data_IF_093905707572
#
_entry.id   IF_093905707572
#
_cell.length_a   1.000
_cell.length_b   1.000
_cell.length_c   1.000
_cell.angle_alpha   90.00
_cell.angle_beta   90.00
_cell.angle_gamma   90.00
#
_symmetry.space_group_name_H-M   'P 1'
#
loop_
_entity.id
_entity.type
_entity.pdbx_description
1 polymer ?
#
# COMPACT_ATOMS: atom_id res chain seq x y z
N UNK A 1 12.78 -44.79 -15.34
CA UNK A 1 13.68 -44.23 -15.35
C UNK A 1 13.52 -42.58 -15.63
N UNK A 2 13.89 -42.15 -14.83
CA UNK A 2 13.98 -40.59 -14.78
C UNK A 2 14.77 -39.96 -15.57
N UNK A 3 14.44 -39.24 -16.70
CA UNK A 3 15.66 -38.35 -17.30
C UNK A 3 15.01 -36.58 -17.18
N UNK A 4 15.82 -36.38 -16.56
CA UNK A 4 15.80 -34.56 -16.49
C UNK A 4 15.97 -34.51 -17.50
N UNK A 5 15.43 -33.31 -17.87
CA UNK A 5 15.69 -32.17 -18.82
C UNK A 5 15.28 -30.86 -18.09
N UNK A 6 15.98 -30.17 -17.39
CA UNK A 6 15.97 -28.81 -16.84
C UNK A 6 16.49 -27.99 -18.72
N UNK A 7 14.81 -27.69 -18.99
CA UNK A 7 14.68 -26.43 -20.00
C UNK A 7 14.45 -25.46 -18.96
N UNK A 8 15.06 -24.64 -18.76
CA UNK A 8 15.10 -23.22 -18.47
C UNK A 8 14.10 -22.25 -18.73
N UNK A 9 13.36 -22.05 -17.92
CA UNK A 9 11.89 -21.05 -18.29
C UNK A 9 12.57 -20.03 -18.87
N UNK A 10 12.32 -19.32 -19.57
CA UNK A 10 12.55 -18.18 -19.99
C UNK A 10 12.88 -17.05 -19.23
N UNK A 11 13.74 -16.67 -18.84
CA UNK A 11 13.80 -15.22 -18.15
C UNK A 11 12.74 -14.09 -18.86
N UNK A 12 11.64 -14.36 -18.88
CA UNK A 12 11.11 -13.02 -18.61
C UNK A 12 10.68 -12.51 -17.54
N UNK A 13 11.73 -11.45 -17.59
CA UNK A 13 11.87 -10.35 -16.57
C UNK A 13 11.28 -9.36 -16.90
N UNK A 14 10.42 -9.22 -15.89
CA UNK A 14 10.17 -7.82 -15.06
C UNK A 14 8.49 -7.15 -16.34
N UNK A 15 7.73 -8.13 -16.20
CA UNK A 15 6.82 -7.80 -16.40
C UNK A 15 5.14 -8.24 -15.43
N UNK A 16 5.64 -8.50 -14.38
CA UNK A 16 4.53 -8.88 -13.33
C UNK A 16 4.01 -7.40 -12.65
N UNK A 17 3.33 -6.87 -13.05
CA UNK A 17 3.02 -5.45 -12.84
C UNK A 17 2.53 -5.68 -11.55
N UNK A 18 2.54 -4.73 -10.47
CA UNK A 18 2.66 -4.35 -9.33
C UNK A 18 1.15 -3.79 -8.60
N UNK A 19 0.38 -3.94 -9.08
CA UNK A 19 -1.45 -3.75 -9.34
C UNK A 19 -1.67 -4.93 -8.16
N UNK A 20 -0.90 -5.59 -7.58
CA UNK A 20 -1.26 -6.24 -6.39
C UNK A 20 -0.58 -5.54 -4.80
N UNK A 21 0.35 -4.90 -4.86
CA UNK A 21 0.84 -3.70 -4.08
C UNK A 21 -0.03 -2.61 -3.82
N UNK A 22 -0.54 -1.87 -4.88
CA UNK A 22 -1.83 -0.77 -4.88
C UNK A 22 -2.28 -0.71 -4.33
N UNK A 23 -3.24 -2.10 -4.50
CA UNK A 23 -5.11 -2.49 -3.72
C UNK A 23 -4.80 -2.91 -2.50
N UNK A 24 -3.26 -3.57 -2.40
CA UNK A 24 -3.24 -4.15 -0.68
C UNK A 24 -2.93 -2.49 -0.27
N UNK A 25 -2.64 -1.99 -0.14
CA UNK A 25 -2.32 -0.07 0.30
C UNK A 25 -3.61 0.52 0.82
N UNK A 26 -4.15 0.38 -0.44
CA UNK A 26 -5.46 1.40 -0.03
C UNK A 26 -6.58 0.57 0.43
N UNK A 27 -6.52 -0.96 0.51
CA UNK A 27 -7.43 -1.68 1.12
C UNK A 27 -7.12 -1.19 2.80
N UNK A 28 -5.56 -1.51 2.89
CA UNK A 28 -5.51 -1.35 4.36
C UNK A 28 -5.89 0.42 5.01
N UNK A 29 -5.23 1.01 4.14
CA UNK A 29 -5.50 2.55 4.74
C UNK A 29 -6.93 2.63 5.00
N UNK A 30 -7.96 2.37 3.98
CA UNK A 30 -9.28 2.39 4.15
C UNK A 30 -9.76 1.28 5.44
N UNK A 31 -9.08 0.45 5.97
CA UNK A 31 -9.51 -0.04 7.10
C UNK A 31 -8.76 0.72 8.76
N UNK A 32 -8.07 1.16 8.65
CA UNK A 32 -7.35 1.74 9.50
C UNK A 32 -8.62 3.34 9.53
N UNK A 33 -8.77 3.76 8.31
CA UNK A 33 -9.55 4.80 9.04
C UNK A 33 -10.96 4.61 9.34
N UNK A 34 -11.18 3.22 8.63
CA UNK A 34 -12.15 2.99 9.48
C UNK A 34 -12.46 2.82 11.12
N UNK A 35 -11.48 2.06 11.69
CA UNK A 35 -11.04 1.63 13.06
C UNK A 35 -10.57 2.75 13.98
N UNK A 36 -9.97 4.11 13.12
CA UNK A 36 -9.61 5.24 13.94
C UNK A 36 -11.32 6.22 14.12
N UNK A 37 -11.76 5.79 13.17
CA UNK A 37 -13.43 6.30 13.47
C UNK A 37 -14.22 6.18 14.34
N UNK A 38 -14.20 4.63 14.27
CA UNK A 38 -14.95 3.75 15.60
C UNK A 38 -14.43 3.83 16.84
N UNK A 39 -12.48 4.28 16.71
CA UNK A 39 -12.07 4.98 18.20
C UNK A 39 -12.52 6.63 18.54
N UNK A 40 -12.38 7.27 17.94
CA UNK A 40 -13.16 8.75 17.81
C UNK A 40 -11.73 9.30 18.27
N UNK A 41 -10.89 8.55 17.12
CA UNK A 41 -9.18 9.54 17.55
C UNK A 41 -9.90 10.97 16.37
N UNK A 42 -9.36 11.74 17.34
CA UNK A 42 -9.02 13.17 16.53
C UNK A 42 -8.44 13.31 15.28
N UNK A 43 -8.98 13.84 14.05
CA UNK A 43 -8.61 13.76 12.76
C UNK A 43 -7.30 14.45 12.59
N UNK A 44 -6.97 15.12 13.72
CA UNK A 44 -5.40 16.38 13.50
C UNK A 44 -4.00 14.56 13.57
N UNK A 45 -4.91 13.60 14.29
CA UNK A 45 -4.01 12.41 14.67
C UNK A 45 -3.81 11.29 13.78
N UNK A 46 -4.51 11.33 12.79
CA UNK A 46 -4.76 9.81 11.97
C UNK A 46 -3.32 9.42 11.14
N UNK A 47 -2.85 10.61 10.52
CA UNK A 47 -1.39 10.56 9.28
C UNK A 47 -0.57 9.93 10.87
N UNK A 48 -0.46 9.90 12.13
CA UNK A 48 0.38 9.65 13.44
C UNK A 48 -0.36 8.03 13.41
N UNK A 49 -1.65 7.99 13.42
CA UNK A 49 -2.36 6.65 13.75
C UNK A 49 -1.73 5.58 12.40
N UNK A 50 -2.44 5.92 11.22
CA UNK A 50 -1.93 5.11 9.59
C UNK A 50 -0.05 4.97 9.99
N UNK A 51 0.71 6.12 10.09
CA UNK A 51 1.86 5.31 10.33
C UNK A 51 2.31 4.49 11.31
N UNK A 52 1.31 4.35 12.43
CA UNK A 52 2.12 3.44 13.53
C UNK A 52 1.11 2.37 13.26
N UNK A 53 0.37 2.14 12.29
CA UNK A 53 -0.49 0.77 12.50
C UNK A 53 -0.37 0.20 11.33
N UNK A 54 0.27 1.02 10.01
CA UNK A 54 0.15 0.66 8.69
C UNK A 54 1.20 -0.24 8.75
N UNK A 55 1.35 -0.97 7.33
CA UNK A 55 2.22 -2.43 7.02
C UNK A 55 3.58 -1.29 6.45
N UNK A 56 4.74 -1.91 6.68
CA UNK A 56 5.85 -0.97 5.93
C UNK A 56 5.79 -0.72 4.52
N UNK A 57 4.83 -1.36 3.49
CA UNK A 57 4.42 -0.96 2.82
C UNK A 57 4.05 0.47 2.50
N UNK A 58 3.00 0.53 3.28
CA UNK A 58 1.72 2.05 3.67
C UNK A 58 3.25 2.78 4.19
N UNK A 59 3.83 2.55 5.20
CA UNK A 59 4.41 3.45 5.91
C UNK A 59 5.42 3.85 4.60
N UNK A 60 6.14 2.91 4.09
CA UNK A 60 7.38 4.04 2.99
C UNK A 60 6.55 4.70 2.03
N UNK A 61 5.25 4.09 1.43
CA UNK A 61 4.18 4.71 0.94
C UNK A 61 3.92 6.06 1.48
N UNK A 62 3.52 6.47 2.32
CA UNK A 62 3.70 7.84 3.20
C UNK A 62 4.94 8.61 3.04
N UNK A 63 5.85 7.89 3.70
CA UNK A 63 7.31 8.56 3.91
C UNK A 63 7.58 9.29 2.28
N UNK A 64 6.64 8.60 1.38
CA UNK A 64 7.37 9.24 -0.44
C UNK A 64 6.81 9.96 -0.88
N UNK A 65 5.11 9.71 -0.40
CA UNK A 65 4.49 10.21 -1.20
C UNK A 65 3.59 11.37 -0.67
N UNK A 66 3.21 11.29 1.08
CA UNK A 66 2.60 12.11 1.49
C UNK A 66 2.79 13.53 2.34
N UNK A 67 2.38 14.72 1.89
CA UNK A 67 2.92 15.92 2.39
C UNK A 67 2.15 15.93 3.53
N UNK A 68 3.25 16.51 4.55
CA UNK A 68 2.89 17.13 5.93
C UNK A 68 1.17 17.46 6.10
N UNK A 69 0.77 18.41 5.12
CA UNK A 69 -0.16 19.38 4.69
C UNK A 69 -1.62 18.73 4.39
N UNK A 70 -1.21 17.36 3.65
CA UNK A 70 -2.30 16.79 2.76
C UNK A 70 -3.09 16.02 3.69
N UNK A 71 -4.72 16.33 3.13
CA UNK A 71 -5.58 15.64 3.76
C UNK A 71 -5.83 14.17 3.28
N UNK A 72 -6.74 13.50 4.03
CA UNK A 72 -7.69 12.01 3.82
C UNK A 72 -7.47 11.59 2.42
N UNK A 73 -8.70 12.61 1.68
CA UNK A 73 -9.10 12.58 0.31
C UNK A 73 -7.74 12.86 -0.90
N UNK A 74 -6.31 13.26 -0.49
CA UNK A 74 -5.47 13.23 -1.39
C UNK A 74 -4.79 12.08 -1.30
N UNK A 75 -4.90 11.40 -0.43
CA UNK A 75 -3.78 10.33 0.18
C UNK A 75 -4.78 8.92 -0.83
N UNK A 76 -5.92 9.18 -0.75
CA UNK A 76 -6.74 7.98 -1.11
C UNK A 76 -7.18 8.55 -2.78
N UNK A 77 -6.63 9.26 -3.41
CA UNK A 77 -6.30 9.44 -5.01
C UNK A 77 -5.26 9.16 -5.20
N UNK A 78 -3.72 9.63 -4.76
CA UNK A 78 -2.72 8.85 -5.06
C UNK A 78 -2.79 8.03 -4.56
N UNK A 79 -3.37 7.00 -3.54
CA UNK A 79 -3.17 5.32 -3.42
C UNK A 79 -3.97 4.79 -4.69
N UNK A 80 -4.71 5.41 -5.25
CA UNK A 80 -5.57 4.98 -6.55
C UNK A 80 -5.16 5.39 -8.13
N UNK A 81 -4.53 6.57 -8.16
CA UNK A 81 -3.70 6.88 -8.85
C UNK A 81 -2.56 6.32 -9.47
N UNK A 82 -1.63 5.45 -8.41
CA UNK A 82 -0.43 4.55 -8.62
C UNK A 82 -1.27 3.51 -9.90
N UNK A 83 -2.29 3.24 -9.82
CA UNK A 83 -2.68 2.23 -11.12
C UNK A 83 -1.86 2.64 -12.67
#
# INVERSE_FOLDING_TARGET
MINKYMGAQPNDELTRVDCGQEFRNHSEFERIMYELRLEEIEEVLWKREVYRRGSEDLKNFFVLNVPIEGGVEEIRKKLIEEK
#
